data_IF_042451007998
#
_entry.id   IF_042451007998
#
_cell.length_a   1.000
_cell.length_b   1.000
_cell.length_c   1.000
_cell.angle_alpha   90.00
_cell.angle_beta   90.00
_cell.angle_gamma   90.00
#
_symmetry.space_group_name_H-M   'P 1'
#
loop_
_entity.id
_entity.type
_entity.pdbx_description
1 polymer ?
#
# COMPACT_ATOMS: atom_id res chain seq x y z
N UNK A 1 17.89 -16.26 14.45
CA UNK A 1 16.29 -16.12 15.64
C UNK A 1 17.52 -15.52 17.15
N UNK A 2 16.54 -14.91 17.93
CA UNK A 2 17.24 -13.92 18.92
C UNK A 2 15.83 -14.39 19.78
N UNK A 3 15.69 -14.24 21.00
CA UNK A 3 14.99 -14.30 22.44
C UNK A 3 14.08 -12.99 22.47
N UNK A 4 12.91 -12.80 22.95
CA UNK A 4 12.41 -11.70 23.21
C UNK A 4 13.50 -10.87 24.74
N UNK A 5 13.63 -11.80 25.13
CA UNK A 5 14.84 -12.02 26.73
C UNK A 5 16.47 -10.81 26.45
N UNK A 6 16.54 -11.38 25.28
CA UNK A 6 18.20 -10.81 24.55
C UNK A 6 17.57 -9.60 23.75
N UNK A 7 16.25 -9.44 23.44
CA UNK A 7 16.00 -8.23 22.50
C UNK A 7 15.99 -6.89 23.76
N UNK A 8 15.21 -7.38 24.98
CA UNK A 8 14.89 -5.88 26.09
C UNK A 8 16.71 -6.08 26.95
N UNK A 9 17.76 -7.09 26.30
CA UNK A 9 19.13 -6.43 27.08
C UNK A 9 19.42 -5.35 25.98
N UNK A 10 19.32 -5.24 24.42
CA UNK A 10 19.39 -4.39 23.64
C UNK A 10 18.70 -3.36 23.68
N UNK A 11 17.17 -3.29 24.38
CA UNK A 11 16.43 -1.86 23.95
C UNK A 11 17.13 -0.67 24.55
N UNK A 12 16.75 0.73 23.69
CA UNK A 12 17.69 2.09 24.34
C UNK A 12 17.35 2.30 25.61
N UNK A 13 18.14 3.18 26.23
CA UNK A 13 17.10 3.81 28.05
C UNK A 13 15.93 4.27 27.54
N UNK A 14 15.08 4.84 26.66
CA UNK A 14 14.24 5.48 26.49
C UNK A 14 13.17 4.54 25.58
N UNK A 15 13.46 3.53 25.35
CA UNK A 15 12.66 2.49 24.29
C UNK A 15 11.69 1.97 25.47
N UNK A 16 10.63 2.06 25.19
CA UNK A 16 9.21 1.71 25.94
C UNK A 16 9.13 0.33 25.60
N UNK A 17 8.95 0.27 24.19
CA UNK A 17 8.18 -0.49 23.18
C UNK A 17 8.96 -1.91 22.36
N UNK A 18 8.38 -3.18 22.64
CA UNK A 18 9.56 -4.07 21.47
C UNK A 18 8.45 -4.18 19.94
N UNK A 19 9.07 -3.01 19.09
CA UNK A 19 9.17 -2.91 17.92
C UNK A 19 9.15 -4.19 16.82
N UNK A 20 8.21 -4.59 16.59
CA UNK A 20 7.85 -5.53 15.18
C UNK A 20 7.13 -5.58 13.64
N UNK A 21 7.56 -5.98 12.82
CA UNK A 21 7.29 -6.26 11.44
C UNK A 21 6.57 -7.57 10.94
N UNK A 22 5.44 -7.70 11.07
CA UNK A 22 5.04 -8.77 10.47
C UNK A 22 5.24 -9.26 8.40
N UNK A 23 5.53 -9.75 8.02
CA UNK A 23 5.49 -10.19 6.46
C UNK A 23 5.68 -11.41 6.09
N UNK A 24 5.81 -11.50 4.59
CA UNK A 24 6.01 -12.91 4.04
C UNK A 24 7.30 -13.47 3.87
N UNK A 25 8.66 -12.58 3.94
CA UNK A 25 9.70 -13.36 3.68
C UNK A 25 10.86 -11.93 4.62
N UNK A 26 11.90 -12.54 4.88
CA UNK A 26 12.34 -11.31 5.54
C UNK A 26 13.11 -10.40 4.96
N UNK A 27 13.14 -10.31 3.52
CA UNK A 27 13.40 -9.39 2.48
C UNK A 27 12.60 -8.58 2.34
N UNK A 28 11.17 -8.63 2.23
CA UNK A 28 10.67 -7.33 1.98
C UNK A 28 10.15 -6.92 3.59
N UNK A 29 10.09 -7.97 4.58
CA UNK A 29 10.35 -6.84 5.90
C UNK A 29 11.44 -5.71 6.23
N UNK A 30 12.73 -6.52 5.80
CA UNK A 30 13.76 -5.45 5.55
C UNK A 30 14.17 -4.49 4.80
N UNK A 31 13.28 -4.36 3.78
CA UNK A 31 13.36 -3.26 2.91
C UNK A 31 11.80 -2.72 3.00
N UNK A 32 11.52 -2.55 4.05
CA UNK A 32 9.86 -1.70 3.76
C UNK A 32 10.39 -0.66 4.40
N UNK A 33 9.55 0.52 4.48
CA UNK A 33 9.82 1.58 4.86
C UNK A 33 9.08 1.66 5.89
N UNK A 34 8.31 1.13 6.89
CA UNK A 34 8.14 0.94 8.44
C UNK A 34 8.87 1.14 8.96
N UNK A 35 10.36 0.31 9.03
CA UNK A 35 11.58 0.20 9.59
C UNK A 35 12.97 1.05 8.84
N UNK A 36 12.57 2.01 8.26
CA UNK A 36 13.53 3.15 7.85
C UNK A 36 14.00 4.05 8.86
N UNK A 37 13.15 4.54 9.70
CA UNK A 37 13.60 5.48 10.46
C UNK A 37 13.51 4.58 11.66
N UNK A 38 13.28 3.26 12.53
CA UNK A 38 13.61 2.64 13.46
C UNK A 38 14.87 2.27 13.33
N UNK A 39 15.73 1.67 12.23
CA UNK A 39 16.94 1.60 11.87
C UNK A 39 18.23 2.89 11.63
N UNK A 40 17.90 3.88 11.40
CA UNK A 40 18.25 5.32 11.56
C UNK A 40 18.58 5.78 13.14
N UNK A 41 17.32 5.38 14.14
CA UNK A 41 17.99 5.62 15.60
C UNK A 41 18.69 4.28 15.90
N UNK A 42 19.08 3.36 15.21
CA UNK A 42 19.66 1.96 16.40
C UNK A 42 18.76 1.53 17.04
N UNK A 43 17.17 1.69 16.86
CA UNK A 43 15.90 0.42 17.48
C UNK A 43 16.09 -0.63 16.74
N UNK A 44 16.22 -1.77 17.65
CA UNK A 44 15.78 -3.16 17.07
C UNK A 44 14.34 -3.27 16.05
N UNK A 45 14.11 -4.06 15.45
CA UNK A 45 12.60 -4.31 15.04
C UNK A 45 12.82 -6.11 14.82
N UNK A 46 11.95 -6.76 15.60
CA UNK A 46 11.49 -8.30 15.20
C UNK A 46 10.93 -8.19 13.55
N UNK A 47 11.50 -9.15 12.62
CA UNK A 47 10.55 -10.03 11.76
C UNK A 47 9.96 -11.38 12.01
N UNK A 48 8.87 -10.64 11.53
CA UNK A 48 7.70 -12.12 12.23
C UNK A 48 7.66 -11.74 10.61
N UNK A 49 8.28 -13.46 10.03
CA UNK A 49 8.04 -13.62 8.60
C UNK A 49 6.33 -14.97 8.09
N UNK A 50 6.75 -16.11 9.48
CA UNK A 50 5.36 -16.85 9.34
C UNK A 50 4.29 -16.24 9.43
N UNK A 51 3.32 -16.83 8.54
CA UNK A 51 1.97 -16.63 8.41
C UNK A 51 1.30 -16.84 10.35
N UNK A 52 1.49 -17.64 10.66
CA UNK A 52 1.46 -18.36 12.75
C UNK A 52 1.63 -16.74 13.66
N UNK A 53 2.47 -16.12 13.09
CA UNK A 53 3.14 -14.75 13.96
C UNK A 53 2.32 -13.79 14.43
N UNK A 54 1.23 -13.81 13.14
CA UNK A 54 0.20 -12.69 13.25
C UNK A 54 -0.61 -12.91 14.30
N UNK A 55 -1.01 -14.59 14.53
CA UNK A 55 -2.00 -14.96 15.62
C UNK A 55 -1.03 -14.74 16.80
N UNK A 56 0.11 -15.41 17.08
CA UNK A 56 0.85 -15.06 18.07
C UNK A 56 1.51 -13.93 18.87
N UNK A 57 1.19 -12.54 18.07
CA UNK A 57 2.04 -11.63 18.31
C UNK A 57 0.27 -10.95 18.59
N UNK A 58 -0.72 -11.25 18.89
CA UNK A 58 -2.02 -11.07 18.80
C UNK A 58 -2.42 -10.95 20.34
N UNK A 59 -1.85 -12.08 20.82
CA UNK A 59 -1.86 -12.46 22.02
C UNK A 59 -0.69 -12.29 22.92
N UNK A 60 0.19 -11.96 22.35
CA UNK A 60 1.63 -11.75 23.16
C UNK A 60 1.15 -9.71 23.38
N UNK A 61 0.99 -9.21 24.29
CA UNK A 61 0.48 -7.95 24.53
C UNK A 61 1.99 -7.47 25.04
N UNK A 62 2.08 -7.69 25.76
CA UNK A 62 3.54 -7.61 26.95
C UNK A 62 4.17 -8.81 27.23
N UNK A 63 5.80 -8.41 27.07
CA UNK A 63 6.55 -9.03 27.27
C UNK A 63 7.58 -8.21 28.48
N UNK A 64 7.83 -9.12 29.68
CA UNK A 64 8.84 -8.10 31.00
C UNK A 64 8.32 -6.47 30.92
N UNK A 65 6.64 -6.37 30.98
CA UNK A 65 6.32 -4.98 31.53
C UNK A 65 6.75 -4.01 30.31
N UNK A 66 6.91 -4.70 28.70
CA UNK A 66 7.11 -4.23 27.51
C UNK A 66 6.01 -4.41 26.47
N UNK A 67 4.88 -3.19 25.90
CA UNK A 67 4.45 -3.99 25.07
C UNK A 67 4.76 -3.88 23.76
N UNK A 68 4.68 -5.18 22.70
CA UNK A 68 5.02 -5.29 21.79
C UNK A 68 4.11 -4.26 20.82
N UNK A 69 4.40 -3.12 19.63
CA UNK A 69 4.04 -2.58 18.74
C UNK A 69 4.02 -2.76 17.26
N UNK A 70 3.44 -2.73 16.46
CA UNK A 70 3.28 -3.01 15.39
C UNK A 70 3.84 -2.15 14.49
N UNK A 71 5.11 -1.61 14.10
CA UNK A 71 5.51 -0.91 12.85
C UNK A 71 4.52 -0.41 11.24
N UNK A 72 3.96 -1.42 11.38
CA UNK A 72 3.25 -1.30 10.43
C UNK A 72 1.53 -0.90 10.81
N UNK A 73 1.51 -0.30 11.62
CA UNK A 73 -0.10 0.52 12.62
C UNK A 73 0.30 1.72 13.02
N UNK A 74 -0.71 2.55 12.98
CA UNK A 74 -0.49 4.15 13.28
C UNK A 74 -0.57 4.17 14.76
N UNK A 75 0.19 5.42 14.80
CA UNK A 75 0.55 6.14 16.24
C UNK A 75 2.08 5.21 16.99
N UNK A 76 2.83 4.73 15.97
CA UNK A 76 4.73 4.35 16.31
C UNK A 76 5.22 5.95 17.09
N UNK A 77 5.10 5.35 18.38
CA UNK A 77 6.22 6.37 19.37
C UNK A 77 7.47 6.32 19.10
N UNK A 78 8.23 6.70 18.29
CA UNK A 78 9.41 6.52 18.72
C UNK A 78 10.21 7.76 19.84
N UNK A 79 11.52 7.39 20.38
CA UNK A 79 11.94 8.38 21.08
C UNK A 79 12.62 9.12 20.17
N UNK A 80 11.89 9.96 20.59
CA UNK A 80 12.28 11.79 20.38
C UNK A 80 12.22 12.80 21.16
N UNK A 81 13.42 13.17 20.89
CA UNK A 81 13.66 15.09 21.74
C UNK A 81 12.63 15.72 21.27
N UNK A 82 12.64 16.83 22.36
CA UNK A 82 12.38 18.09 22.20
C UNK A 82 12.31 18.85 20.86
N UNK A 83 13.04 19.01 20.36
CA UNK A 83 13.69 19.69 19.00
C UNK A 83 13.16 19.01 17.90
N UNK A 84 13.24 17.52 17.73
CA UNK A 84 12.64 17.05 16.96
C UNK A 84 10.98 17.08 16.79
N UNK A 85 10.57 16.82 18.19
CA UNK A 85 8.82 17.54 18.51
C UNK A 85 8.66 18.66 17.63
N UNK A 86 9.64 19.86 18.37
CA UNK A 86 9.26 20.75 17.79
C UNK A 86 9.25 20.83 15.85
N UNK A 87 9.99 20.48 15.52
CA UNK A 87 10.26 20.57 13.82
C UNK A 87 8.72 19.13 13.57
N UNK A 88 8.45 18.40 13.59
CA UNK A 88 7.38 17.46 13.73
C UNK A 88 6.16 17.99 13.38
N UNK A 89 5.52 19.18 14.49
CA UNK A 89 4.71 19.69 14.59
C UNK A 89 4.94 20.99 13.30
N UNK A 90 5.74 21.58 13.55
CA UNK A 90 6.38 22.71 12.10
C UNK A 90 6.10 21.95 10.97
N UNK A 91 6.69 20.71 10.47
CA UNK A 91 5.89 20.53 9.31
C UNK A 91 4.57 19.70 9.59
N UNK A 92 3.88 19.40 10.49
CA UNK A 92 2.26 18.87 10.34
C UNK A 92 1.60 20.61 9.44
N UNK A 93 2.07 21.48 10.34
CA UNK A 93 1.13 22.55 10.38
C UNK A 93 1.73 22.78 8.45
N UNK A 94 2.69 22.91 7.94
CA UNK A 94 3.51 23.09 6.87
C UNK A 94 2.19 22.38 5.27
N UNK A 95 2.46 21.17 6.14
CA UNK A 95 1.83 20.06 5.18
C UNK A 95 0.31 19.81 5.34
N UNK A 96 -0.45 20.58 5.82
CA UNK A 96 -1.85 20.22 6.80
C UNK A 96 -2.22 20.43 5.18
N UNK A 97 -2.55 21.45 4.70
CA UNK A 97 -3.33 21.91 3.34
C UNK A 97 -3.34 21.12 2.24
N UNK A 98 -2.03 20.56 2.46
CA UNK A 98 -1.36 19.40 1.64
C UNK A 98 -2.56 17.93 1.66
N UNK A 99 -2.46 17.85 3.22
CA UNK A 99 -2.88 16.61 3.21
C UNK A 99 -4.58 16.62 3.65
N UNK A 100 -5.60 17.71 3.88
CA UNK A 100 -6.29 17.94 3.27
C UNK A 100 -7.14 17.53 2.18
N UNK A 101 -5.89 18.40 1.48
CA UNK A 101 -6.48 18.23 -0.24
C UNK A 101 -6.43 16.57 -0.87
N UNK A 102 -5.52 15.62 -0.28
CA UNK A 102 -4.68 14.62 -0.57
C UNK A 102 -6.15 13.79 -0.35
N UNK A 103 -6.75 14.28 1.45
CA UNK A 103 -7.92 13.15 1.76
C UNK A 103 -9.03 13.36 1.05
N UNK A 104 -9.40 14.62 0.28
CA UNK A 104 -10.69 15.22 -0.52
C UNK A 104 -10.65 14.52 -1.90
N UNK A 105 -9.25 14.42 -2.26
CA UNK A 105 -8.88 13.42 -3.63
C UNK A 105 -9.39 11.50 -3.40
N UNK A 106 -8.69 11.43 -2.22
CA UNK A 106 -8.86 10.07 -1.87
C UNK A 106 -9.92 9.34 -0.86
N UNK A 107 -11.31 10.51 -0.83
CA UNK A 107 -12.30 10.21 -0.53
C UNK A 107 -12.78 8.80 0.41
N UNK A 108 -13.33 7.69 0.28
CA UNK A 108 -13.47 6.92 1.35
C UNK A 108 -12.27 5.91 0.95
N UNK A 109 -11.24 5.96 -0.17
CA UNK A 109 -9.96 5.29 0.31
C UNK A 109 -9.07 5.37 1.32
N UNK A 110 -8.97 6.10 2.01
CA UNK A 110 -8.39 6.47 3.22
C UNK A 110 -8.77 7.33 4.14
N UNK A 111 -9.00 6.94 5.33
CA UNK A 111 -9.64 7.57 6.41
C UNK A 111 -9.11 9.07 6.80
N UNK A 112 -7.78 8.73 6.70
CA UNK A 112 -6.93 10.05 6.97
C UNK A 112 -5.89 10.19 6.31
N UNK A 113 -5.11 11.07 6.28
CA UNK A 113 -3.75 11.66 5.51
C UNK A 113 -3.46 12.36 6.54
N UNK A 114 -2.16 12.23 6.80
CA UNK A 114 -1.25 12.47 7.62
C UNK A 114 0.71 13.00 7.33
N UNK A 115 1.25 13.66 8.40
CA UNK A 115 2.63 13.57 8.03
C UNK A 115 3.34 12.53 9.01
N UNK A 116 3.91 11.83 8.23
CA UNK A 116 4.58 10.71 9.13
C UNK A 116 6.28 11.10 10.03
N UNK A 117 6.03 10.73 10.95
CA UNK A 117 7.30 10.70 11.84
C UNK A 117 8.04 9.11 11.38
N UNK A 118 7.38 8.28 10.91
CA UNK A 118 8.58 6.88 10.39
C UNK A 118 9.41 6.73 9.14
N UNK A 119 8.65 7.58 8.37
CA UNK A 119 9.21 8.08 6.97
C UNK A 119 11.09 8.24 6.62
N UNK A 120 11.77 7.73 5.79
CA UNK A 120 13.26 8.46 5.61
C UNK A 120 12.84 8.25 4.11
N UNK A 121 13.37 7.36 3.47
CA UNK A 121 13.55 7.96 2.10
C UNK A 121 12.61 7.46 1.42
N UNK A 122 11.58 6.85 1.71
CA UNK A 122 10.03 6.52 1.43
C UNK A 122 9.22 7.98 1.53
N UNK A 123 8.66 7.90 0.28
CA UNK A 123 7.45 9.43 -0.04
C UNK A 123 6.45 9.17 0.37
N UNK A 124 5.79 8.20 0.70
CA UNK A 124 4.64 7.67 1.65
C UNK A 124 4.40 5.85 1.81
N UNK A 125 4.03 5.73 2.85
CA UNK A 125 3.36 4.43 2.93
C UNK A 125 2.03 4.09 3.79
N UNK A 126 1.19 3.23 4.03
CA UNK A 126 -0.15 2.96 4.39
C UNK A 126 -0.30 2.45 5.78
N UNK A 127 -0.40 2.86 6.50
CA UNK A 127 -1.00 2.05 7.87
C UNK A 127 -2.13 2.23 7.93
N UNK A 128 -2.44 1.07 8.91
CA UNK A 128 -3.27 0.42 9.12
C UNK A 128 -3.58 1.01 11.19
N UNK A 129 -5.00 1.40 10.82
CA UNK A 129 -5.45 1.85 12.35
C UNK A 129 -4.97 0.66 13.36
N UNK A 130 -5.08 1.40 15.24
CA UNK A 130 -4.21 0.63 15.83
C UNK A 130 -5.54 -0.66 16.06
N UNK A 131 -6.41 -0.70 15.78
CA UNK A 131 -7.24 -1.92 15.63
C UNK A 131 -7.67 -2.57 14.60
N UNK A 132 -8.17 -3.24 14.13
CA UNK A 132 -8.20 -4.57 13.08
C UNK A 132 -7.07 -4.82 12.40
N UNK A 133 -7.48 -5.57 11.25
CA UNK A 133 -6.08 -6.64 10.69
C UNK A 133 -4.63 -5.73 10.10
N UNK A 134 -3.52 -5.57 10.17
CA UNK A 134 -2.29 -5.32 9.41
C UNK A 134 -2.65 -5.66 7.99
N UNK A 135 -2.27 -4.89 7.34
CA UNK A 135 -1.84 -5.37 5.53
C UNK A 135 -1.32 -7.37 5.39
N UNK A 136 -0.33 -7.78 6.21
CA UNK A 136 0.01 -8.94 6.35
C UNK A 136 -1.17 -10.00 6.66
N UNK A 137 -1.93 -9.44 7.84
CA UNK A 137 -3.23 -10.50 8.35
C UNK A 137 -4.04 -10.43 7.40
N UNK A 138 -4.78 -9.42 6.57
CA UNK A 138 -5.36 -8.65 5.28
C UNK A 138 -5.30 -9.98 4.61
N UNK A 139 -4.52 -10.26 4.31
CA UNK A 139 -3.82 -11.12 3.14
C UNK A 139 -4.53 -12.45 3.62
N UNK A 140 -3.84 -12.69 4.48
CA UNK A 140 -3.43 -14.01 5.21
C UNK A 140 -4.84 -14.70 5.46
N UNK A 141 -6.35 -13.54 5.79
CA UNK A 141 -7.37 -13.53 6.36
C UNK A 141 -8.53 -14.07 4.73
N UNK A 142 -7.57 -13.05 3.55
CA UNK A 142 -7.91 -13.56 2.55
C UNK A 142 -7.39 -14.78 1.86
N UNK A 143 -6.90 -15.09 1.95
CA UNK A 143 -6.31 -16.45 1.90
C UNK A 143 -6.67 -18.12 2.18
N UNK A 144 -7.44 -17.53 2.89
CA UNK A 144 -8.46 -18.69 4.21
C UNK A 144 -9.31 -19.14 3.10
N UNK A 145 -9.88 -20.61 2.82
CA UNK A 145 -10.53 -20.69 1.98
C UNK A 145 -11.97 -21.00 2.54
N UNK A 146 -12.03 -21.06 4.03
CA UNK A 146 -12.96 -22.09 4.76
C UNK A 146 -13.48 -20.62 5.47
N UNK A 147 -13.08 -19.16 5.22
CA UNK A 147 -13.41 -18.26 5.57
C UNK A 147 -15.05 -17.49 5.69
N UNK A 148 -15.86 -17.39 6.59
CA UNK A 148 -17.10 -16.73 5.99
C UNK A 148 -16.57 -15.01 6.04
N UNK A 149 -16.37 -14.55 4.58
CA UNK A 149 -16.43 -13.08 4.07
C UNK A 149 -17.33 -12.52 4.82
N UNK A 150 -18.27 -12.73 6.18
CA UNK A 150 -19.45 -11.59 6.68
C UNK A 150 -18.42 -11.12 8.01
N UNK A 151 -17.49 -11.39 7.96
CA UNK A 151 -16.04 -11.35 9.05
C UNK A 151 -15.28 -10.03 8.45
N UNK A 152 -15.22 -9.91 7.09
CA UNK A 152 -14.17 -9.22 6.43
C UNK A 152 -14.53 -7.65 6.62
N UNK A 153 -16.07 -7.17 7.03
CA UNK A 153 -16.31 -5.41 7.63
C UNK A 153 -16.07 -4.99 8.37
N UNK A 154 -15.94 -6.04 9.35
CA UNK A 154 -15.55 -5.30 10.84
C UNK A 154 -14.14 -5.38 10.91
N UNK A 155 -13.66 -6.27 10.69
CA UNK A 155 -11.50 -6.64 11.04
C UNK A 155 -11.00 -5.72 10.08
N UNK A 156 -11.84 -5.35 8.77
CA UNK A 156 -10.94 -4.57 7.80
C UNK A 156 -10.50 -2.98 8.49
N UNK A 157 -9.10 -3.11 8.69
CA UNK A 157 -9.08 -1.77 9.20
C UNK A 157 -8.83 -0.77 8.44
N UNK A 158 -9.07 0.34 9.13
CA UNK A 158 -9.16 1.61 8.25
C UNK A 158 -7.59 2.08 8.04
N UNK A 159 -7.74 2.54 6.61
CA UNK A 159 -5.96 2.52 6.01
C UNK A 159 -6.02 4.25 6.35
N UNK A 160 -4.65 4.45 6.52
CA UNK A 160 -4.18 5.97 6.94
C UNK A 160 -2.89 6.15 5.51
N UNK A 161 -2.60 7.07 5.14
CA UNK A 161 -1.76 7.17 4.37
C UNK A 161 -0.87 8.13 5.20
N UNK A 162 -0.04 7.81 5.11
CA UNK A 162 1.26 8.94 5.89
C UNK A 162 2.54 9.19 4.45
N UNK A 163 2.75 10.62 4.91
CA UNK A 163 3.61 11.18 3.92
C UNK A 163 4.59 11.83 4.31
N UNK A 164 5.84 11.68 3.31
CA UNK A 164 7.48 12.37 4.24
C UNK A 164 7.52 13.69 3.72
N UNK A 165 7.63 14.78 4.52
CA UNK A 165 7.66 16.22 4.38
C UNK A 165 9.13 16.37 4.11
N UNK A 166 9.96 15.37 3.95
CA UNK A 166 11.33 15.63 3.27
C UNK A 166 11.49 15.42 2.62
N UNK A 167 10.61 14.59 1.60
CA UNK A 167 10.92 14.01 0.34
C UNK A 167 10.57 14.65 -0.84
N UNK A 168 11.17 15.09 -1.84
CA UNK A 168 11.34 15.98 -2.60
C UNK A 168 9.66 15.74 -3.73
N UNK A 169 9.28 14.87 -3.84
CA UNK A 169 8.10 14.59 -4.14
C UNK A 169 7.08 15.33 -3.43
N UNK A 170 7.23 15.14 -2.29
CA UNK A 170 5.46 15.49 -1.32
C UNK A 170 5.74 17.08 -1.28
N UNK A 171 7.25 17.71 -0.85
CA UNK A 171 7.38 18.99 -1.53
C UNK A 171 6.89 19.79 -3.08
N UNK A 172 7.12 19.09 -3.99
CA UNK A 172 6.87 19.17 -5.19
C UNK A 172 5.47 19.35 -5.07
N UNK A 173 4.69 18.22 -4.38
CA UNK A 173 3.42 18.18 -4.67
C UNK A 173 2.49 19.05 -3.93
N UNK A 174 2.95 19.45 -2.52
CA UNK A 174 2.75 20.64 -1.93
C UNK A 174 1.96 21.88 -2.69
N UNK A 175 3.58 22.28 -2.80
CA UNK A 175 3.58 23.53 -4.05
C UNK A 175 2.38 23.27 -5.04
N UNK A 176 2.49 22.17 -5.51
CA UNK A 176 1.38 22.32 -6.87
C UNK A 176 0.25 22.81 -6.77
N UNK A 177 -0.70 22.36 -6.01
CA UNK A 177 -1.50 21.52 -4.51
C UNK A 177 -2.25 22.74 -4.28
N UNK A 178 -1.11 23.42 -3.89
CA UNK A 178 -1.17 25.27 -3.40
C UNK A 178 -1.45 26.31 -4.55
N UNK A 179 -0.71 26.33 -5.77
CA UNK A 179 -0.93 27.06 -7.10
C UNK A 179 -2.27 26.52 -7.44
N UNK A 180 -2.49 25.20 -7.71
CA UNK A 180 -4.10 24.96 -8.73
C UNK A 180 -4.59 23.96 -7.19
N UNK A 181 -5.27 23.64 -6.69
CA UNK A 181 -5.96 22.62 -6.03
C UNK A 181 -6.82 22.06 -6.64
N UNK A 182 -7.43 22.37 -8.12
CA UNK A 182 -8.05 21.73 -9.12
C UNK A 182 -7.10 20.72 -10.47
N UNK A 183 -6.15 20.86 -10.38
CA UNK A 183 -5.04 20.38 -10.85
C UNK A 183 -5.75 18.92 -11.70
N UNK A 184 -5.98 18.48 -12.98
CA UNK A 184 -5.52 16.69 -12.99
C UNK A 184 -4.98 16.45 -13.12
N UNK A 185 -3.50 16.83 -12.88
CA UNK A 185 -2.16 16.10 -12.86
C UNK A 185 -2.04 16.01 -11.71
N UNK A 186 -2.50 16.94 -10.51
CA UNK A 186 -2.00 16.47 -8.90
C UNK A 186 -3.49 15.35 -8.53
N UNK A 187 -4.45 15.56 -8.80
CA UNK A 187 -5.39 14.28 -8.71
C UNK A 187 -4.99 13.46 -9.42
N UNK A 188 -4.63 13.34 -10.21
CA UNK A 188 -4.08 11.88 -10.92
C UNK A 188 -2.96 11.26 -10.13
N UNK A 189 -1.40 12.26 -10.22
CA UNK A 189 -0.53 12.11 -8.79
C UNK A 189 -0.91 11.54 -7.67
N UNK A 190 -2.11 11.80 -7.21
CA UNK A 190 -1.98 11.73 -5.86
C UNK A 190 -2.91 10.28 -5.78
N UNK A 191 -3.50 10.11 -6.59
CA UNK A 191 -4.42 8.27 -6.77
C UNK A 191 -3.22 7.62 -6.97
N UNK A 192 -2.23 8.22 -8.24
CA UNK A 192 -1.28 7.02 -8.12
C UNK A 192 -0.14 6.51 -7.20
N UNK A 193 0.49 7.55 -6.49
CA UNK A 193 1.13 7.52 -5.06
C UNK A 193 0.00 6.67 -3.78
N UNK A 194 -0.86 6.88 -4.01
CA UNK A 194 -1.78 6.30 -3.17
C UNK A 194 -1.78 4.30 -3.14
N UNK A 195 -2.34 4.62 -4.49
CA UNK A 195 -1.81 2.60 -5.16
C UNK A 195 -0.68 2.36 -5.14
N UNK A 196 0.73 2.74 -5.65
CA UNK A 196 2.14 2.55 -5.10
C UNK A 196 2.28 2.40 -3.92
N UNK A 197 1.87 3.12 -2.62
CA UNK A 197 1.66 3.07 -0.97
C UNK A 197 1.24 1.96 -1.14
N UNK A 198 -0.23 1.75 -1.24
CA UNK A 198 -0.78 0.42 -1.09
C UNK A 198 0.01 -0.81 -1.20
N UNK A 199 0.80 -1.04 -2.37
CA UNK A 199 1.64 -2.21 -2.67
C UNK A 199 2.67 -2.11 -2.32
N UNK A 200 3.32 -1.07 -1.87
CA UNK A 200 4.55 -1.31 -1.22
C UNK A 200 4.24 -1.26 0.22
N UNK A 201 3.46 -1.10 1.01
CA UNK A 201 2.60 -1.32 2.63
C UNK A 201 2.58 -2.70 2.34
N UNK A 202 2.09 -3.98 1.14
CA UNK A 202 1.66 -5.08 1.48
C UNK A 202 -0.09 -5.25 1.02
N UNK A 203 -0.39 -4.36 1.11
CA UNK A 203 -2.04 -4.64 0.85
C UNK A 203 -2.60 -4.41 -1.10
N UNK A 204 -3.13 -5.38 -1.11
CA UNK A 204 -4.05 -5.95 -2.39
C UNK A 204 -4.15 -4.74 -3.16
N UNK A 205 -3.85 -4.27 -4.26
CA UNK A 205 -4.67 -3.39 -5.53
C UNK A 205 -5.97 -4.07 -5.75
N UNK A 206 -7.08 -3.20 -5.51
CA UNK A 206 -9.05 -3.07 -5.88
C UNK A 206 -8.88 -3.44 -7.60
N UNK A 207 -8.00 -2.51 -8.04
CA UNK A 207 -8.47 -2.54 -9.57
C UNK A 207 -6.66 -3.01 -10.26
N UNK A 208 -6.18 -4.14 -10.63
CA UNK A 208 -4.89 -3.81 -11.21
C UNK A 208 -4.80 -3.57 -12.36
N UNK A 209 -5.48 -3.41 -13.40
CA UNK A 209 -5.93 -2.95 -14.59
C UNK A 209 -5.71 -1.10 -14.60
N UNK A 210 -6.83 -0.90 -13.58
CA UNK A 210 -6.48 0.21 -13.87
C UNK A 210 -5.54 1.22 -13.08
N UNK A 211 -4.77 0.79 -12.06
CA UNK A 211 -3.42 1.08 -11.71
C UNK A 211 -2.55 1.09 -13.18
N UNK A 212 -2.10 0.02 -13.63
CA UNK A 212 -1.60 -0.25 -14.69
C UNK A 212 -1.75 0.49 -16.18
N UNK A 213 -3.41 1.09 -16.67
CA UNK A 213 -3.43 1.90 -17.17
C UNK A 213 -3.13 3.30 -16.90
N UNK A 214 -2.90 3.69 -15.91
CA UNK A 214 -2.29 4.66 -15.04
C UNK A 214 -0.67 4.88 -15.17
N UNK A 215 0.09 3.91 -14.70
CA UNK A 215 1.56 3.88 -15.13
C UNK A 215 1.37 3.73 -16.57
N UNK A 216 0.79 2.99 -17.95
CA UNK A 216 1.23 3.67 -19.09
C UNK A 216 0.94 4.68 -19.73
N UNK A 217 -0.06 5.77 -19.04
CA UNK A 217 0.24 6.86 -18.96
C UNK A 217 1.02 7.95 -18.76
N UNK A 218 1.75 7.88 -17.33
CA UNK A 218 3.20 8.24 -17.18
C UNK A 218 3.97 7.74 -17.77
N UNK A 219 3.89 6.64 -18.34
CA UNK A 219 5.03 6.24 -18.66
C UNK A 219 5.12 7.12 -20.60
N UNK A 220 3.72 7.22 -21.48
CA UNK A 220 3.69 7.89 -22.33
C UNK A 220 4.33 9.04 -22.40
N UNK A 221 3.31 10.08 -20.98
CA UNK A 221 3.62 11.36 -20.56
C UNK A 221 5.31 11.33 -20.35
N UNK A 222 5.99 11.06 -19.92
CA UNK A 222 7.06 10.65 -19.56
C UNK A 222 8.03 10.43 -20.97
N UNK A 223 7.81 9.78 -21.79
CA UNK A 223 8.51 9.43 -23.46
C UNK A 223 7.91 10.92 -24.14
N UNK A 224 6.81 11.88 -23.84
CA UNK A 224 6.56 13.02 -25.33
C UNK A 224 5.44 12.04 -25.81
N UNK A 225 4.42 11.35 -25.71
CA UNK A 225 3.54 10.28 -26.21
C UNK A 225 2.68 10.81 -25.99
N UNK A 226 1.66 11.73 -26.93
CA UNK A 226 0.65 12.63 -26.34
C UNK A 226 -0.64 11.15 -26.23
N UNK A 227 -1.59 11.79 -25.20
CA UNK A 227 -2.49 11.15 -24.92
C UNK A 227 -3.84 10.56 -26.24
N UNK A 228 -3.74 11.20 -27.25
CA UNK A 228 -4.24 10.90 -28.57
C UNK A 228 -3.80 9.62 -29.14
N UNK A 229 -2.64 9.15 -28.86
CA UNK A 229 -2.64 7.84 -29.56
C UNK A 229 -3.72 7.20 -29.74
N UNK A 230 -3.99 6.81 -30.97
CA UNK A 230 -5.43 5.73 -31.04
C UNK A 230 -5.00 4.36 -30.19
N UNK A 231 -4.99 4.24 -29.29
CA UNK A 231 -5.05 2.54 -28.85
C UNK A 231 -5.94 1.90 -29.62
N UNK A 232 -5.55 0.59 -30.31
CA UNK A 232 -5.86 -0.06 -30.99
C UNK A 232 -7.68 -0.61 -30.92
N UNK A 233 -8.14 0.03 -29.95
CA UNK A 233 -9.79 -0.02 -29.12
C UNK A 233 -10.91 0.49 -30.41
N UNK A 234 -10.27 0.57 -32.15
CA UNK A 234 -10.92 1.82 -32.64
C UNK A 234 -11.27 0.25 -33.96
N UNK A 235 -10.79 -1.05 -33.86
CA UNK A 235 -10.90 -2.21 -34.91
C UNK A 235 -11.46 -3.13 -34.29
N UNK A 236 -12.22 -3.21 -33.44
CA UNK A 236 -13.18 -3.92 -33.39
C UNK A 236 -15.00 -4.09 -34.10
N UNK A 237 -15.19 -2.74 -34.56
CA UNK A 237 -16.57 -2.74 -35.00
C UNK A 237 -16.44 -2.26 -36.38
N UNK A 238 -16.27 -2.56 -37.10
CA UNK A 238 -16.04 -3.21 -39.08
C UNK A 238 -15.75 -4.19 -39.52
N UNK A 239 -16.03 -5.87 -38.74
CA UNK A 239 -16.11 -6.66 -39.84
C UNK A 239 -17.06 -7.62 -39.99
N UNK A 240 -18.08 -6.92 -40.47
CA UNK A 240 -19.25 -7.15 -40.34
C UNK A 240 -19.04 -7.98 -42.47
N UNK A 241 -19.47 -9.35 -42.81
CA UNK A 241 -19.52 -9.32 -44.08
C UNK A 241 -18.44 -9.33 -45.15
N UNK A 242 -18.01 -10.95 -45.09
CA UNK A 242 -17.90 -11.44 -46.34
C UNK A 242 -17.31 -12.87 -46.74
N UNK A 243 -18.36 -14.08 -45.85
CA UNK A 243 -17.85 -14.96 -46.34
C UNK A 243 -18.04 -15.27 -47.78
N UNK A 244 -17.17 -15.57 -48.71
CA UNK A 244 -17.37 -16.22 -49.63
C UNK A 244 -18.25 -17.23 -50.11
N UNK A 245 -19.01 -17.87 -51.29
CA UNK A 245 -19.77 -18.73 -51.40
C UNK A 245 -19.21 -20.15 -51.18
N UNK A 246 -19.38 -21.32 -50.81
CA UNK A 246 -19.20 -22.12 -50.68
C UNK A 246 -20.37 -23.12 -52.01
N UNK A 247 -19.82 -22.81 -52.94
CA UNK A 247 -20.26 -24.05 -54.45
C UNK A 247 -19.63 -25.14 -54.11
N UNK A 248 -20.61 -25.88 -53.93
CA UNK A 248 -20.72 -27.70 -53.68
C UNK A 248 -19.57 -28.71 -54.61
N UNK A 249 -20.13 -29.75 -53.86
CA UNK A 249 -19.99 -31.23 -54.54
C UNK A 249 -20.94 -32.03 -53.32
N UNK A 250 -22.17 -32.67 -53.90
CA UNK A 250 -22.59 -33.95 -53.78
C UNK A 250 -22.08 -35.18 -53.89
N UNK A 251 -22.13 -35.73 -52.43
CA UNK A 251 -22.24 -36.69 -52.99
C UNK A 251 -23.09 -38.03 -51.31
N UNK A 252 -23.96 -38.23 -52.18
CA UNK A 252 -24.49 -39.39 -51.15
C UNK A 252 -23.86 -40.46 -51.21
N UNK A 253 -24.61 -40.83 -49.80
CA UNK A 253 -24.24 -42.93 -49.14
C UNK A 253 -24.11 -42.86 -47.93
N UNK A 254 -25.14 -42.86 -47.05
CA UNK A 254 -25.89 -44.15 -46.68
C UNK A 254 -25.61 -44.42 -45.38
N UNK A 255 -26.44 -44.56 -43.99
CA UNK A 255 -26.61 -45.27 -42.97
C UNK A 255 -25.90 -46.55 -43.02
N UNK A 256 -25.21 -46.93 -42.19
CA UNK A 256 -25.11 -48.60 -41.51
C UNK A 256 -24.68 -48.74 -40.55
N UNK A 257 -25.36 -48.94 -39.02
CA UNK A 257 -25.18 -49.17 -37.52
C UNK A 257 -24.58 -50.54 -37.57
N UNK A 258 -23.79 -50.71 -37.03
CA UNK A 258 -22.92 -52.23 -37.26
C UNK A 258 -23.03 -52.41 -35.37
N UNK A 259 -23.74 -53.05 -34.74
CA UNK A 259 -23.34 -53.72 -33.57
C UNK A 259 -22.67 -53.85 -32.55
#
# INVERSE_FOLDING_TARGET
MVSLKDYCTRMKENQKHIYFITGETKDQVANSAFVERLRKHGLEVIYMIEPIDEYCVQQLKEFEGKTLVSVTKEGLELPEDEEEKKKQEEKKTKFENLCKIMKDILEKKVEKVVVSNQLVTSPFCIVTSTYGWTANMERIMKAQALRDNSTMGYMAAKKHLEINPDHSIIETLRQKAEADKNDKSVKDLVIFLYETALLSSGFSLEDPQTHANRIYRMIKLGLGIDEDDPTVDDTSADVTEEMPPLEGDDNTSRMEEVD
#
